data_IF_707533540013
#
_entry.id   IF_707533540013
#
_cell.length_a   1.000
_cell.length_b   1.000
_cell.length_c   1.000
_cell.angle_alpha   90.00
_cell.angle_beta   90.00
_cell.angle_gamma   90.00
#
_symmetry.space_group_name_H-M   'P 1'
#
loop_
_entity.id
_entity.type
_entity.pdbx_description
1 polymer ?
#
# COMPACT_ATOMS: atom_id res chain seq x y z
N UNK A 1 -14.10 -10.53 12.01
CA UNK A 1 -14.47 -9.35 11.98
C UNK A 1 -15.58 -9.29 13.25
N UNK A 2 -15.21 -8.30 14.33
CA UNK A 2 -16.17 -8.10 15.16
C UNK A 2 -17.43 -7.30 14.53
N UNK A 3 -18.51 -6.79 15.48
CA UNK A 3 -19.69 -6.37 14.95
C UNK A 3 -19.37 -4.96 14.84
N UNK A 4 -18.44 -4.26 15.72
CA UNK A 4 -18.10 -3.08 15.56
C UNK A 4 -17.16 -2.75 14.14
N UNK A 5 -16.05 -4.02 14.18
CA UNK A 5 -15.41 -3.92 12.78
C UNK A 5 -16.19 -4.04 12.07
N UNK A 6 -17.74 -4.74 11.56
CA UNK A 6 -18.58 -4.83 10.50
C UNK A 6 -18.85 -3.56 10.30
N UNK A 7 -19.25 -2.76 11.16
CA UNK A 7 -20.33 -1.12 11.19
C UNK A 7 -19.68 -0.33 10.63
N UNK A 8 -18.06 -0.27 10.98
CA UNK A 8 -17.28 0.73 10.47
C UNK A 8 -16.92 0.45 9.21
N UNK A 9 -16.71 -0.69 8.76
CA UNK A 9 -16.53 -0.77 7.09
C UNK A 9 -17.72 -0.71 6.15
N UNK A 10 -18.95 -1.24 6.67
CA UNK A 10 -20.14 -0.89 6.19
C UNK A 10 -20.70 1.12 6.26
N UNK A 11 -20.17 1.35 7.31
CA UNK A 11 -20.39 2.99 7.08
C UNK A 11 -19.05 3.38 6.29
N UNK A 12 -17.62 2.82 6.68
CA UNK A 12 -16.82 3.53 5.22
C UNK A 12 -17.35 3.24 3.86
N UNK A 13 -17.58 2.28 3.35
CA UNK A 13 -18.32 1.96 1.97
C UNK A 13 -19.24 2.69 1.67
N UNK A 14 -20.24 3.09 2.59
CA UNK A 14 -21.39 3.83 2.20
C UNK A 14 -20.87 5.15 2.14
N UNK A 15 -19.46 5.75 2.93
CA UNK A 15 -18.88 7.28 2.52
C UNK A 15 -18.46 6.98 0.98
N UNK A 16 -17.57 5.62 0.88
CA UNK A 16 -17.00 5.63 -0.38
C UNK A 16 -18.26 5.67 -1.60
N UNK A 17 -19.34 5.54 -1.55
CA UNK A 17 -20.39 5.06 -2.43
C UNK A 17 -20.99 6.83 -2.67
N UNK A 18 -21.02 7.04 -1.62
CA UNK A 18 -21.84 8.76 -1.34
C UNK A 18 -20.94 9.30 -2.46
N UNK A 19 -19.50 9.46 -2.47
CA UNK A 19 -18.98 10.28 -2.86
C UNK A 19 -18.84 10.47 -4.54
N UNK A 20 -19.22 12.54 -4.64
CA UNK A 20 -19.96 12.98 -5.82
C UNK A 20 -19.04 13.10 -7.07
N UNK A 21 -17.44 13.09 -6.11
CA UNK A 21 -16.38 13.46 -7.20
C UNK A 21 -15.01 12.76 -6.54
N UNK A 22 -13.53 12.33 -6.84
CA UNK A 22 -12.54 12.11 -6.27
C UNK A 22 -12.18 13.24 -5.38
N UNK A 23 -12.03 14.35 -5.28
CA UNK A 23 -11.93 15.08 -4.95
C UNK A 23 -12.18 14.93 -2.66
N UNK A 24 -13.61 14.80 -2.79
CA UNK A 24 -14.25 14.39 -2.27
C UNK A 24 -13.42 13.28 -0.76
N UNK A 25 -12.92 12.44 -1.04
CA UNK A 25 -12.89 11.07 -0.69
C UNK A 25 -10.82 11.39 -0.46
N UNK A 26 -10.36 12.64 -0.64
CA UNK A 26 -9.70 12.92 -0.32
C UNK A 26 -8.48 14.06 -1.54
N UNK A 27 -7.44 14.36 -1.25
CA UNK A 27 -6.75 15.33 -2.19
C UNK A 27 -6.16 14.58 -2.95
N UNK A 28 -6.31 14.74 -4.80
CA UNK A 28 -5.69 14.36 -6.07
C UNK A 28 -4.84 14.43 -5.92
N UNK A 29 -3.58 13.70 -5.98
CA UNK A 29 -2.02 13.71 -6.14
C UNK A 29 -1.99 12.86 -6.97
N UNK A 30 -0.98 12.74 -8.16
CA UNK A 30 -0.57 12.40 -9.31
C UNK A 30 0.59 12.03 -9.06
N UNK A 31 0.82 10.86 -8.47
CA UNK A 31 2.05 10.10 -8.63
C UNK A 31 2.79 9.90 -10.40
N UNK A 32 3.76 9.83 -10.51
CA UNK A 32 4.90 9.74 -11.66
C UNK A 32 4.53 7.75 -11.38
N UNK A 33 4.72 7.55 -13.07
CA UNK A 33 4.50 6.24 -13.07
C UNK A 33 5.71 5.58 -12.61
N UNK A 34 6.83 6.19 -12.61
CA UNK A 34 7.95 5.21 -11.27
C UNK A 34 7.25 5.19 -10.03
N UNK A 35 6.36 6.58 -9.26
CA UNK A 35 6.11 6.81 -8.21
C UNK A 35 5.39 5.56 -7.89
N UNK A 36 4.39 5.52 -8.55
CA UNK A 36 3.52 4.52 -8.84
C UNK A 36 3.83 3.01 -8.71
N UNK A 37 4.67 2.75 -9.54
CA UNK A 37 5.13 1.49 -9.50
C UNK A 37 6.05 1.27 -8.16
N UNK A 38 6.70 1.78 -7.93
CA UNK A 38 7.55 1.74 -6.42
C UNK A 38 6.69 1.33 -5.39
N UNK A 39 5.56 2.07 -5.09
CA UNK A 39 4.48 2.26 -3.97
C UNK A 39 3.77 0.46 -4.54
N UNK A 40 3.01 0.52 -5.78
CA UNK A 40 2.21 -0.78 -5.63
C UNK A 40 3.37 -1.81 -5.12
N UNK A 41 4.81 -2.22 -5.37
CA UNK A 41 5.46 -2.97 -5.29
C UNK A 41 5.30 -3.48 -3.89
N UNK A 42 5.77 -2.15 -2.80
CA UNK A 42 5.83 -2.29 -1.86
C UNK A 42 4.56 -3.04 -1.37
N UNK A 43 3.28 -2.33 -1.33
CA UNK A 43 1.77 -2.00 -0.89
C UNK A 43 1.69 -3.87 -0.94
N UNK A 44 1.90 -4.54 -2.45
CA UNK A 44 1.99 -6.02 -2.74
C UNK A 44 2.62 -6.52 -1.41
N UNK A 45 3.70 -6.55 -0.96
CA UNK A 45 4.55 -7.15 0.03
C UNK A 45 3.70 -7.27 1.00
N UNK A 46 2.92 -5.97 1.75
CA UNK A 46 2.76 -5.23 2.84
C UNK A 46 1.56 -6.52 2.49
N UNK A 47 0.69 -6.36 1.73
CA UNK A 47 -0.71 -7.18 1.58
C UNK A 47 -0.18 -8.32 1.88
N UNK A 48 0.79 -9.11 1.22
CA UNK A 48 1.30 -10.63 1.21
C UNK A 48 1.42 -10.94 2.89
N UNK A 49 2.46 -10.17 3.32
CA UNK A 49 2.72 -10.04 4.42
C UNK A 49 1.72 -10.36 5.94
N UNK A 50 0.35 -9.25 5.55
CA UNK A 50 -0.21 -9.16 6.42
C UNK A 50 -1.48 -10.13 6.14
N UNK A 51 -1.06 -11.17 5.38
CA UNK A 51 -1.91 -12.36 5.18
C UNK A 51 -3.48 -12.22 5.19
N UNK A 52 -3.96 -11.02 4.86
CA UNK A 52 -6.08 -11.41 5.18
C UNK A 52 -5.98 -10.71 6.69
N UNK A 53 -5.12 -10.36 7.63
CA UNK A 53 -5.00 -9.68 8.58
C UNK A 53 -6.27 -8.70 8.96
N UNK A 54 -7.07 -8.14 9.35
CA UNK A 54 -8.20 -6.70 9.25
C UNK A 54 -7.67 -6.20 10.30
N UNK A 55 -6.81 -6.65 11.28
CA UNK A 55 -6.50 -5.78 12.73
C UNK A 55 -4.52 -4.85 12.65
N UNK A 56 -4.73 -4.02 12.60
CA UNK A 56 -3.09 -3.16 12.53
C UNK A 56 -2.12 -4.32 13.74
N UNK A 57 -1.24 -4.42 12.66
CA UNK A 57 -0.63 -4.58 14.13
C UNK A 57 0.21 -3.57 14.81
N UNK A 58 0.71 -4.56 15.88
CA UNK A 58 1.71 -4.00 16.36
C UNK A 58 3.13 -3.26 15.36
N UNK A 59 3.37 -2.64 15.33
CA UNK A 59 4.48 -1.28 14.61
C UNK A 59 6.08 -2.18 15.42
N UNK A 60 6.62 -2.84 14.47
CA UNK A 60 8.36 -3.37 15.36
C UNK A 60 8.98 -1.94 14.88
N UNK A 61 10.04 -2.06 15.02
CA UNK A 61 11.23 -1.29 14.63
C UNK A 61 11.62 -1.43 13.30
N UNK A 62 12.00 -0.59 12.17
CA UNK A 62 11.84 -0.84 10.69
C UNK A 62 13.55 -0.36 10.53
N UNK A 63 14.59 -1.81 11.07
CA UNK A 63 15.91 -1.34 11.13
C UNK A 63 16.49 -1.04 10.14
N UNK A 64 16.07 -1.86 8.73
CA UNK A 64 16.92 -1.59 7.25
C UNK A 64 16.56 -0.18 7.01
N UNK A 65 15.47 0.53 6.72
CA UNK A 65 14.88 1.53 6.30
C UNK A 65 15.59 2.92 7.52
N UNK A 66 15.86 2.57 8.56
CA UNK A 66 16.33 3.74 8.94
C UNK A 66 18.00 3.37 8.68
N UNK A 67 18.74 2.67 7.97
CA UNK A 67 19.83 2.89 7.53
C UNK A 67 19.45 4.08 6.21
N UNK A 68 18.37 4.32 5.89
CA UNK A 68 18.25 4.97 4.83
C UNK A 68 17.93 6.06 5.00
N UNK A 69 17.52 6.44 6.14
CA UNK A 69 16.83 8.01 7.10
C UNK A 69 17.88 8.92 6.95
N UNK A 70 17.54 10.04 6.46
CA UNK A 70 18.40 11.11 6.56
C UNK A 70 19.43 10.90 5.62
N UNK A 71 19.58 9.98 4.25
CA UNK A 71 20.44 9.80 2.76
C UNK A 71 19.51 10.01 2.09
N UNK A 72 19.79 11.40 1.61
CA UNK A 72 18.82 12.20 0.17
C UNK A 72 18.01 11.24 -0.87
N UNK A 73 16.68 10.85 0.09
CA UNK A 73 16.02 9.95 -0.73
C UNK A 73 15.13 10.56 -1.93
N UNK A 74 15.86 10.82 -2.95
CA UNK A 74 15.54 11.73 -4.44
C UNK A 74 14.74 11.14 -5.16
N UNK A 75 14.06 11.45 -6.14
CA UNK A 75 13.59 10.86 -7.52
C UNK A 75 14.29 9.49 -8.53
N UNK A 76 15.72 10.20 -7.72
CA UNK A 76 16.70 9.20 -8.83
C UNK A 76 17.02 8.08 -7.84
N UNK A 77 16.56 8.24 -6.47
CA UNK A 77 16.61 7.28 -5.79
C UNK A 77 15.50 6.09 -6.12
N UNK A 78 14.48 6.40 -6.04
CA UNK A 78 13.74 5.79 -6.60
C UNK A 78 13.62 5.54 -7.74
N UNK A 79 14.23 6.29 -8.94
CA UNK A 79 14.64 5.44 -10.58
C UNK A 79 15.44 4.38 -10.09
N UNK A 80 16.70 4.31 -9.12
CA UNK A 80 17.51 3.23 -8.92
C UNK A 80 17.18 2.06 -8.44
N UNK A 81 16.18 2.17 -7.65
CA UNK A 81 15.01 1.32 -7.03
C UNK A 81 14.23 0.30 -7.82
N UNK A 82 13.63 1.34 -9.03
CA UNK A 82 12.55 0.87 -10.09
C UNK A 82 13.63 0.04 -10.92
N UNK A 83 15.06 0.42 -11.72
CA UNK A 83 15.43 -0.57 -11.99
C UNK A 83 15.59 -1.64 -11.56
N UNK A 84 16.29 -1.19 -10.59
CA UNK A 84 16.98 -2.84 -9.42
C UNK A 84 15.77 -3.69 -9.53
N UNK A 85 14.52 -3.66 -9.26
CA UNK A 85 13.40 -4.18 -9.12
C UNK A 85 13.05 -4.78 -10.61
N UNK A 86 12.90 -4.10 -12.12
CA UNK A 86 12.64 -4.36 -12.88
C UNK A 86 13.72 -5.58 -13.51
N UNK A 87 14.94 -4.95 -13.08
CA UNK A 87 15.91 -6.10 -12.88
C UNK A 87 15.95 -7.63 -12.62
N UNK A 88 15.42 -7.33 -11.20
CA UNK A 88 15.03 -8.64 -10.64
C UNK A 88 14.37 -9.42 -10.85
N UNK A 89 12.81 -8.80 -11.86
CA UNK A 89 12.02 -9.55 -12.24
C UNK A 89 12.60 -9.92 -14.09
N UNK A 90 13.23 -9.45 -14.60
CA UNK A 90 13.80 -9.72 -15.71
C UNK A 90 14.73 -10.97 -15.12
N UNK A 91 15.31 -11.10 -14.36
CA UNK A 91 16.09 -12.17 -13.60
C UNK A 91 15.03 -13.44 -13.06
N UNK A 92 13.83 -12.95 -13.44
CA UNK A 92 12.90 -14.64 -13.07
C UNK A 92 12.28 -14.06 -11.49
N UNK A 93 12.69 -12.92 -10.60
CA UNK A 93 11.57 -13.16 -9.42
C UNK A 93 11.25 -12.21 -9.26
N UNK A 94 10.20 -13.04 -8.36
CA UNK A 94 8.67 -11.92 -8.20
C UNK A 94 8.36 -11.85 -6.64
N UNK A 95 7.06 -11.17 -6.40
CA UNK A 95 6.98 -10.72 -4.67
C UNK A 95 8.14 -10.23 -4.08
N UNK A 96 8.10 -10.93 -2.82
CA UNK A 96 9.20 -11.01 -2.12
C UNK A 96 10.83 -10.82 -2.73
N UNK A 97 10.81 -12.14 -3.33
CA UNK A 97 12.09 -12.63 -3.78
C UNK A 97 12.36 -11.36 -4.98
N UNK A 98 11.64 -10.84 -5.80
CA UNK A 98 12.05 -9.46 -6.46
C UNK A 98 12.83 -8.51 -5.56
N UNK A 99 12.50 -8.67 -4.24
CA UNK A 99 12.67 -7.32 -3.43
C UNK A 99 14.05 -7.75 -3.03
N UNK A 100 13.72 -8.81 -2.44
CA UNK A 100 15.45 -9.09 -1.42
C UNK A 100 16.46 -8.89 -2.42
N UNK A 101 15.91 -9.31 -3.97
CA UNK A 101 17.49 -8.84 -5.49
C UNK A 101 17.24 -7.60 -5.04
N UNK A 102 16.43 -6.84 -5.67
CA UNK A 102 16.61 -5.54 -5.79
C UNK A 102 17.42 -4.83 -4.42
N UNK A 103 16.87 -5.13 -3.29
CA UNK A 103 17.57 -4.60 -2.34
C UNK A 103 19.35 -5.35 -2.47
N UNK A 104 19.55 -6.31 -2.74
CA UNK A 104 21.39 -6.81 -2.41
C UNK A 104 21.74 -6.18 -3.42
N UNK A 105 20.73 -5.48 -5.09
CA UNK A 105 21.41 -4.74 -5.83
C UNK A 105 21.62 -3.63 -5.15
N UNK A 106 20.96 -2.83 -5.03
CA UNK A 106 21.47 -1.42 -4.09
C UNK A 106 22.17 -1.55 -2.71
N UNK A 107 22.04 -2.20 -2.00
CA UNK A 107 23.14 -2.41 -0.65
C UNK A 107 23.54 -3.90 -0.91
N UNK A 108 24.59 -4.39 -1.06
CA UNK A 108 25.09 -5.55 -1.68
C UNK A 108 26.13 -5.96 0.03
N UNK A 109 25.66 -5.22 1.34
CA UNK A 109 26.90 -5.75 2.70
C UNK A 109 25.81 -5.88 3.56
N UNK A 110 24.55 -6.61 3.28
CA UNK A 110 24.21 -7.54 4.07
C UNK A 110 24.60 -9.38 4.23
N UNK A 111 24.56 -9.78 5.08
CA UNK A 111 25.56 -11.40 5.06
C UNK A 111 24.28 -12.08 4.91
N UNK A 112 23.75 -13.12 4.20
CA UNK A 112 23.54 -14.07 4.54
C UNK A 112 22.15 -14.50 5.06
N UNK A 113 21.24 -15.30 4.63
CA UNK A 113 19.69 -16.11 5.05
C UNK A 113 18.52 -15.96 5.78
N UNK A 114 19.24 -15.05 7.27
CA UNK A 114 18.38 -14.97 8.35
C UNK A 114 18.11 -13.42 8.07
N UNK A 115 18.32 -13.11 6.56
CA UNK A 115 18.10 -11.52 6.52
C UNK A 115 16.65 -11.51 5.27
N UNK A 116 16.20 -12.24 4.75
CA UNK A 116 15.45 -12.54 3.93
C UNK A 116 13.93 -12.13 4.66
N UNK A 117 13.77 -13.06 5.51
CA UNK A 117 12.26 -13.21 6.30
C UNK A 117 12.90 -11.47 7.07
N UNK A 118 13.85 -11.03 7.81
CA UNK A 118 14.13 -9.95 8.66
C UNK A 118 13.38 -8.28 7.86
N UNK A 119 13.89 -8.62 6.53
CA UNK A 119 13.78 -7.38 5.72
C UNK A 119 12.25 -7.46 5.21
N UNK A 120 11.84 -8.68 4.83
CA UNK A 120 10.51 -8.62 4.51
C UNK A 120 9.29 -8.23 5.85
N UNK A 121 9.91 -8.59 7.17
CA UNK A 121 9.40 -7.98 7.88
C UNK A 121 9.35 -6.37 8.16
N UNK A 122 10.27 -6.33 7.72
CA UNK A 122 11.18 -4.65 7.68
C UNK A 122 10.41 -3.99 6.98
N UNK A 123 10.15 -4.35 5.32
CA UNK A 123 9.23 -3.94 4.58
C UNK A 123 7.71 -3.40 4.57
N UNK A 124 6.96 -4.84 5.87
CA UNK A 124 5.70 -4.70 5.99
C UNK A 124 5.53 -3.67 6.88
N UNK A 125 6.29 -3.87 7.72
CA UNK A 125 6.40 -3.07 9.20
C UNK A 125 6.28 -1.51 8.39
N UNK A 126 7.41 -1.29 7.79
CA UNK A 126 7.55 -0.10 7.42
C UNK A 126 6.02 0.67 6.61
N UNK A 127 5.69 -0.19 5.43
CA UNK A 127 4.58 0.35 4.91
C UNK A 127 3.50 0.53 5.76
N UNK A 128 3.01 -0.84 6.85
CA UNK A 128 2.49 -0.42 7.72
C UNK A 128 2.30 0.90 8.60
N UNK A 129 3.62 1.61 9.07
CA UNK A 129 3.91 2.80 9.78
C UNK A 129 3.07 4.03 8.84
N UNK A 130 3.62 3.49 7.63
CA UNK A 130 3.28 5.13 6.46
C UNK A 130 1.79 4.36 6.73
N UNK A 131 0.86 3.80 6.15
CA UNK A 131 -0.42 3.47 5.99
C UNK A 131 -1.35 4.10 7.50
N UNK A 132 -0.86 3.77 8.91
CA UNK A 132 -1.11 4.23 9.49
C UNK A 132 -1.18 5.40 9.87
N UNK A 133 -0.48 6.31 9.49
CA UNK A 133 0.02 7.55 9.87
C UNK A 133 -0.62 8.17 8.67
N UNK A 134 -0.91 7.78 7.43
CA UNK A 134 -1.55 8.63 6.00
C UNK A 134 -2.82 8.38 6.06
N UNK A 135 -3.58 7.68 7.25
CA UNK A 135 -5.00 7.38 6.95
C UNK A 135 -5.88 7.02 8.22
N UNK A 136 -6.54 7.18 8.52
CA UNK A 136 -7.97 6.65 9.71
C UNK A 136 -8.12 5.75 9.35
N UNK A 137 -8.17 4.50 10.34
CA UNK A 137 -8.87 3.36 10.24
C UNK A 137 -10.34 3.20 9.59
N UNK A 138 -11.56 4.72 9.64
CA UNK A 138 -12.46 4.70 9.41
C UNK A 138 -12.71 5.08 8.38
N UNK A 139 -11.49 5.62 7.77
CA UNK A 139 -11.35 6.14 6.13
C UNK A 139 -12.08 5.41 5.47
N UNK A 140 -12.86 5.68 4.54
CA UNK A 140 -13.29 4.90 3.08
C UNK A 140 -12.10 4.60 2.14
N UNK A 141 -11.24 5.20 2.17
CA UNK A 141 -9.47 4.96 1.71
C UNK A 141 -8.98 4.27 1.98
N UNK A 142 -8.79 4.58 3.40
CA UNK A 142 -8.21 2.88 4.33
C UNK A 142 -8.53 1.42 4.29
N UNK A 143 -10.21 1.57 4.23
CA UNK A 143 -10.58 0.35 4.28
C UNK A 143 -10.96 -0.45 2.92
N UNK A 144 -11.16 0.48 1.84
CA UNK A 144 -11.15 -0.17 0.67
C UNK A 144 -9.24 -0.37 0.23
N UNK A 145 -8.47 0.00 0.30
CA UNK A 145 -7.02 0.15 0.62
C UNK A 145 -6.94 -1.67 0.55
N UNK A 146 -7.57 -1.31 1.97
CA UNK A 146 -6.80 -2.78 3.04
C UNK A 146 -7.83 -4.21 2.83
N UNK A 147 -8.78 -4.03 2.33
CA UNK A 147 -9.12 -4.78 1.09
C UNK A 147 -8.58 -5.32 0.19
N UNK A 148 -8.47 -4.48 -0.92
CA UNK A 148 -7.60 -4.80 -1.81
C UNK A 148 -6.30 -5.81 -1.69
N UNK A 149 -5.45 -4.90 -0.47
CA UNK A 149 -4.02 -5.50 -0.55
C UNK A 149 -3.54 -6.17 -0.02
N UNK A 150 -4.59 -6.33 0.87
CA UNK A 150 -4.62 -7.74 2.54
C UNK A 150 -5.45 -8.70 1.95
N UNK A 151 -6.71 -8.37 1.80
CA UNK A 151 -7.48 -9.56 1.39
C UNK A 151 -7.97 -10.32 -0.14
N UNK A 152 -7.14 -9.83 -1.09
CA UNK A 152 -6.80 -10.53 -1.93
C UNK A 152 -8.39 -10.09 -2.90
N UNK A 153 -9.22 -9.35 -2.31
CA UNK A 153 -10.40 -9.31 -3.28
C UNK A 153 -9.86 -8.41 -4.15
N UNK A 154 -10.36 -8.68 -5.44
CA UNK A 154 -10.67 -8.09 -7.03
C UNK A 154 -11.52 -6.78 -6.82
N UNK A 155 -11.14 -5.60 -7.37
CA UNK A 155 -11.64 -4.47 -7.83
C UNK A 155 -13.09 -4.77 -8.00
N UNK A 156 -13.74 -5.50 -8.71
CA UNK A 156 -14.70 -6.10 -8.84
C UNK A 156 -15.61 -6.96 -7.58
N UNK A 157 -15.23 -7.27 -6.58
CA UNK A 157 -15.47 -8.19 -5.16
C UNK A 157 -16.35 -6.87 -4.85
N UNK A 158 -15.07 -5.75 -4.28
CA UNK A 158 -15.34 -4.57 -3.73
C UNK A 158 -16.35 -3.51 -4.39
N UNK A 159 -16.25 -3.68 -5.73
CA UNK A 159 -17.27 -3.23 -6.00
C UNK A 159 -18.77 -3.45 -5.84
N UNK A 160 -18.96 -4.79 -5.82
CA UNK A 160 -20.25 -5.73 -5.44
C UNK A 160 -20.56 -5.22 -4.04
N UNK A 161 -20.17 -5.28 -3.23
CA UNK A 161 -19.65 -5.20 -1.89
C UNK A 161 -19.98 -3.33 -1.77
N UNK A 162 -19.76 -2.42 -2.63
CA UNK A 162 -20.05 -1.53 -2.36
C UNK A 162 -21.79 -0.53 -2.70
N UNK A 163 -22.16 -1.84 -4.38
CA UNK A 163 -23.20 -1.68 -4.61
C UNK A 163 -24.27 -2.30 -3.95
N UNK A 164 -24.12 -3.56 -2.97
CA UNK A 164 -24.98 -3.90 -1.86
C UNK A 164 -25.55 -3.07 -1.15
N UNK A 165 -24.59 -2.00 -0.68
CA UNK A 165 -24.81 -0.81 0.28
C UNK A 165 -25.55 0.14 -0.30
N UNK A 166 -25.18 0.58 -1.73
CA UNK A 166 -25.67 1.57 -2.45
C UNK A 166 -26.17 1.08 -3.54
N UNK A 167 -27.31 0.17 -3.79
CA UNK A 167 -28.24 -0.02 -5.11
C UNK A 167 -28.26 1.07 -5.90
N UNK A 168 -28.23 2.26 -5.45
CA UNK A 168 -28.90 3.44 -6.82
C UNK A 168 -27.91 3.49 -7.77
N UNK A 169 -26.49 2.67 -7.30
CA UNK A 169 -24.96 3.09 -8.29
C UNK A 169 -25.03 2.62 -9.23
N UNK A 170 -24.77 2.68 -10.28
CA UNK A 170 -24.44 1.82 -11.39
C UNK A 170 -23.14 1.23 -10.90
N UNK A 171 -22.54 0.21 -11.91
CA UNK A 171 -21.27 -0.65 -11.63
C UNK A 171 -20.29 0.32 -11.88
N UNK A 172 -19.98 0.79 -13.17
CA UNK A 172 -19.27 1.62 -13.72
C UNK A 172 -18.77 2.75 -12.61
N UNK A 173 -19.97 3.52 -12.00
CA UNK A 173 -20.07 4.52 -11.06
C UNK A 173 -19.31 3.91 -9.38
N UNK A 174 -19.67 2.35 -9.58
CA UNK A 174 -19.04 2.00 -8.25
C UNK A 174 -17.63 1.49 -8.25
N UNK A 175 -17.37 0.86 -9.31
CA UNK A 175 -16.27 0.54 -9.83
C UNK A 175 -15.23 2.25 -9.83
N UNK A 176 -16.36 3.28 -10.16
CA UNK A 176 -14.93 4.37 -10.38
C UNK A 176 -14.79 4.48 -8.97
N UNK A 177 -15.92 5.05 -7.89
CA UNK A 177 -14.93 4.79 -6.45
C UNK A 177 -14.27 4.41 -6.14
N UNK A 178 -14.08 2.84 -6.44
CA UNK A 178 -13.12 2.09 -5.72
C UNK A 178 -11.67 2.47 -6.47
N UNK A 179 -11.41 2.84 -7.50
CA UNK A 179 -10.71 3.37 -8.23
C UNK A 179 -9.96 4.29 -7.74
N UNK A 180 -10.87 5.25 -6.87
CA UNK A 180 -10.67 6.53 -6.59
C UNK A 180 -10.14 6.29 -5.42
N UNK A 181 -10.56 5.75 -4.88
CA UNK A 181 -10.15 4.98 -3.23
C UNK A 181 -8.68 4.27 -3.19
N UNK A 182 -8.27 3.25 -4.40
CA UNK A 182 -7.14 3.09 -4.82
C UNK A 182 -5.86 3.93 -5.03
N UNK A 183 -6.33 4.81 -5.56
CA UNK A 183 -5.37 6.08 -6.64
C UNK A 183 -5.22 6.75 -5.38
N UNK A 184 -6.39 7.41 -3.98
CA UNK A 184 -6.06 8.24 -3.20
C UNK A 184 -4.97 7.72 -1.79
N UNK A 185 -5.19 6.31 -1.78
CA UNK A 185 -4.43 5.36 -1.12
C UNK A 185 -3.42 5.27 -1.19
N UNK A 186 -2.62 4.70 -2.43
CA UNK A 186 -1.46 4.71 -2.91
C UNK A 186 -0.61 6.36 -2.78
N UNK A 187 -1.22 7.42 -3.22
CA UNK A 187 -0.73 8.43 -2.94
C UNK A 187 -0.41 9.18 -1.71
N UNK A 188 -1.63 8.87 -0.82
CA UNK A 188 -0.97 8.78 0.87
C UNK A 188 0.08 8.35 1.20
N UNK A 189 0.16 7.19 1.36
CA UNK A 189 0.86 6.09 1.54
C UNK A 189 2.32 6.55 1.24
N UNK A 190 2.62 6.76 -0.16
CA UNK A 190 3.61 7.05 -1.06
C UNK A 190 4.11 8.57 -0.33
N UNK A 191 3.71 9.58 -0.14
CA UNK A 191 4.06 10.47 0.64
C UNK A 191 4.24 10.43 1.86
N UNK A 192 3.66 9.80 2.59
CA UNK A 192 4.20 9.35 4.17
C UNK A 192 5.83 8.70 3.80
N UNK A 193 5.55 8.05 3.19
CA UNK A 193 7.16 6.39 3.17
C UNK A 193 7.96 7.63 2.40
N UNK A 194 7.50 8.69 1.97
CA UNK A 194 8.45 9.69 1.66
C UNK A 194 9.23 10.97 2.47
N UNK A 195 8.35 11.35 3.22
CA UNK A 195 8.35 12.02 4.42
C UNK A 195 9.35 11.25 5.30
N UNK A 196 8.87 9.56 5.91
CA UNK A 196 9.69 9.14 6.80
C UNK A 196 10.50 9.07 6.74
N UNK A 197 11.43 8.93 4.99
CA UNK A 197 12.82 8.51 4.34
C UNK A 197 13.73 10.04 4.24
N UNK A 198 12.78 11.15 4.75
CA UNK A 198 13.38 12.46 4.59
C UNK A 198 13.89 12.86 5.83
N UNK A 199 13.35 12.77 6.64
CA UNK A 199 13.02 13.00 8.07
C UNK A 199 14.34 12.19 8.77
#
# INVERSE_FOLDING_TARGET
>A
MTPRQRRNHLEALGKAASAPRKSWLGKCILLTGIQSGWIKSLLTIWGEGVGGKTAPRLLRSHACWNVIKGRIWSDKALERFTVALNQAREEGFRGQQAMNRAHSILWPQSSASVIDEALHNDDVDFVEQCVLQALDINDPVYVVGLQYYTTRKKISDITRELQAIAPWLTDGEARKRVRWCLEIFRAKVFLEARKLLSE
#
